data_IF_281295419120
#
_entry.id   IF_281295419120
#
_cell.length_a   1.000
_cell.length_b   1.000
_cell.length_c   1.000
_cell.angle_alpha   90.00
_cell.angle_beta   90.00
_cell.angle_gamma   90.00
#
_symmetry.space_group_name_H-M   'P 1'
#
loop_
_entity.id
_entity.type
_entity.pdbx_description
1 polymer ?
#
# COMPACT_ATOMS: atom_id res chain seq x y z
N UNK A 1 11.98 -27.46 -42.97
CA UNK A 1 11.61 -28.66 -41.41
C UNK A 1 13.09 -29.21 -40.67
N UNK A 2 13.57 -27.85 -39.93
CA UNK A 2 13.40 -28.88 -38.37
C UNK A 2 13.58 -27.41 -37.41
N UNK A 3 12.94 -27.34 -36.81
CA UNK A 3 13.10 -26.15 -36.36
C UNK A 3 14.09 -25.68 -34.96
N UNK A 4 14.49 -24.50 -34.34
CA UNK A 4 15.32 -24.11 -33.67
C UNK A 4 14.60 -23.57 -32.34
N UNK A 5 14.45 -24.61 -31.16
CA UNK A 5 14.05 -24.04 -29.93
C UNK A 5 15.36 -23.75 -29.05
N UNK A 6 15.14 -22.32 -28.93
CA UNK A 6 16.08 -21.80 -28.15
C UNK A 6 15.29 -20.28 -27.32
N UNK A 7 14.35 -20.78 -26.76
CA UNK A 7 13.85 -19.29 -26.08
C UNK A 7 13.14 -19.24 -24.52
N UNK A 8 13.37 -18.52 -23.50
CA UNK A 8 12.83 -17.66 -22.71
C UNK A 8 13.40 -18.11 -21.38
N UNK A 9 14.50 -18.17 -21.01
CA UNK A 9 15.26 -17.92 -19.31
C UNK A 9 15.10 -16.41 -19.21
N UNK A 10 15.31 -15.39 -20.11
CA UNK A 10 15.97 -14.14 -19.39
C UNK A 10 14.88 -12.65 -19.34
N UNK A 11 13.33 -13.45 -19.45
CA UNK A 11 12.84 -12.35 -19.35
C UNK A 11 12.54 -12.18 -17.44
N UNK A 12 12.62 -12.76 -16.37
CA UNK A 12 12.36 -12.28 -15.47
C UNK A 12 13.31 -12.48 -14.58
N UNK A 13 14.97 -11.90 -14.71
CA UNK A 13 15.74 -11.21 -13.85
C UNK A 13 15.95 -9.80 -14.14
N UNK A 14 15.42 -9.09 -15.57
CA UNK A 14 15.69 -7.45 -16.05
C UNK A 14 14.20 -7.13 -15.47
N UNK A 15 13.37 -7.57 -15.19
CA UNK A 15 11.96 -6.97 -15.24
C UNK A 15 11.76 -6.32 -13.08
N UNK A 16 12.42 -7.58 -12.65
CA UNK A 16 12.51 -7.33 -11.13
C UNK A 16 13.56 -6.76 -10.62
N UNK A 17 14.60 -6.15 -11.75
CA UNK A 17 15.63 -5.21 -11.35
C UNK A 17 15.31 -3.93 -11.56
N UNK A 18 14.26 -3.72 -13.05
CA UNK A 18 14.05 -2.32 -13.21
C UNK A 18 13.12 -1.92 -12.30
N UNK A 19 12.20 -2.75 -11.48
CA UNK A 19 11.15 -1.63 -10.42
C UNK A 19 12.07 -1.85 -9.10
N UNK A 20 12.92 -2.34 -9.00
CA UNK A 20 13.64 -1.81 -7.81
C UNK A 20 14.70 -0.83 -7.83
N UNK A 21 14.81 -0.56 -9.04
CA UNK A 21 15.39 1.22 -9.29
C UNK A 21 14.66 2.13 -9.50
N UNK A 22 13.03 1.87 -9.90
CA UNK A 22 12.17 2.95 -9.47
C UNK A 22 11.55 2.90 -8.18
N UNK A 23 11.52 1.73 -6.84
CA UNK A 23 11.55 2.03 -5.82
C UNK A 23 12.58 2.22 -5.21
N UNK A 24 13.92 2.21 -5.35
CA UNK A 24 15.17 2.76 -4.26
C UNK A 24 15.03 4.32 -3.80
N UNK A 25 14.29 5.40 -4.55
CA UNK A 25 14.58 6.27 -3.66
C UNK A 25 13.21 5.76 -2.35
N UNK A 26 12.42 5.41 -2.27
CA UNK A 26 11.50 4.72 -1.47
C UNK A 26 12.01 3.87 -0.65
N UNK A 27 12.67 2.91 -0.61
CA UNK A 27 13.42 1.98 0.13
C UNK A 27 14.46 2.58 0.43
N UNK A 28 14.93 3.69 0.38
CA UNK A 28 15.54 4.73 1.21
C UNK A 28 15.46 5.74 2.03
N UNK A 29 14.25 6.33 1.72
CA UNK A 29 13.19 6.59 3.18
C UNK A 29 12.86 5.88 4.21
N UNK A 30 12.50 4.58 3.85
CA UNK A 30 11.71 3.50 4.75
C UNK A 30 12.85 3.44 5.70
N UNK A 31 14.51 3.07 5.21
CA UNK A 31 15.42 2.68 5.57
C UNK A 31 15.79 3.69 6.77
N UNK A 32 16.14 5.26 6.05
CA UNK A 32 16.03 6.09 7.26
C UNK A 32 14.81 6.12 8.09
N UNK A 33 13.53 6.52 7.90
CA UNK A 33 12.16 6.51 8.92
C UNK A 33 12.50 5.00 9.88
N UNK A 34 12.60 3.88 9.40
CA UNK A 34 12.98 2.81 10.62
C UNK A 34 14.21 2.98 11.24
N UNK A 35 14.89 3.51 10.88
CA UNK A 35 16.24 3.94 11.76
C UNK A 35 16.00 5.09 13.01
N UNK A 36 15.28 5.87 12.57
CA UNK A 36 14.55 6.70 13.32
C UNK A 36 14.22 6.64 14.06
N UNK A 37 12.79 6.00 13.87
CA UNK A 37 11.61 4.94 14.58
C UNK A 37 12.47 4.29 15.69
N UNK A 38 13.17 3.38 15.22
CA UNK A 38 13.94 2.89 16.63
C UNK A 38 14.89 2.96 17.17
N UNK A 39 15.40 4.43 16.89
CA UNK A 39 15.92 5.88 17.87
C UNK A 39 15.20 6.56 18.41
N UNK A 40 13.68 5.97 18.61
CA UNK A 40 12.61 7.22 18.96
C UNK A 40 12.72 8.35 18.64
N UNK A 41 13.07 8.80 17.62
CA UNK A 41 13.05 9.80 17.09
C UNK A 41 11.93 10.08 16.01
N UNK A 42 10.29 10.12 16.54
CA UNK A 42 9.35 10.14 16.20
C UNK A 42 8.71 11.34 15.17
N UNK A 43 9.68 12.34 15.45
CA UNK A 43 9.16 13.39 14.46
C UNK A 43 9.86 13.70 12.83
N UNK A 44 11.12 12.70 12.80
CA UNK A 44 12.16 12.42 11.53
C UNK A 44 11.69 11.15 10.84
N UNK A 45 10.72 9.90 11.75
CA UNK A 45 10.49 9.03 11.34
C UNK A 45 9.23 9.31 10.36
N UNK A 46 8.29 10.04 11.02
CA UNK A 46 7.35 10.94 10.73
C UNK A 46 8.08 11.17 8.98
N UNK A 47 8.32 12.09 9.33
CA UNK A 47 9.02 13.10 7.86
C UNK A 47 9.86 12.12 7.05
N UNK A 48 10.22 10.74 7.20
CA UNK A 48 10.75 10.27 6.09
C UNK A 48 9.70 9.46 5.77
N UNK A 49 8.55 8.61 6.83
CA UNK A 49 7.73 8.19 6.17
C UNK A 49 6.56 8.39 5.23
N UNK A 50 6.47 9.90 5.88
CA UNK A 50 5.32 10.74 4.82
C UNK A 50 6.05 10.82 3.41
N UNK A 51 7.53 10.99 3.71
CA UNK A 51 8.25 11.61 1.91
C UNK A 51 7.89 10.09 1.63
N UNK A 52 8.37 8.86 1.88
CA UNK A 52 8.33 7.28 0.93
C UNK A 52 6.57 7.01 0.54
N UNK A 53 5.63 7.65 1.46
CA UNK A 53 4.30 7.64 1.22
C UNK A 53 4.08 8.44 -0.40
N UNK A 54 4.39 9.61 -0.31
CA UNK A 54 4.34 10.42 -1.65
C UNK A 54 4.81 9.48 -2.29
N UNK A 55 6.35 9.15 -2.77
CA UNK A 55 7.13 8.85 -3.23
C UNK A 55 6.13 7.16 -4.17
N UNK A 56 5.75 6.31 -3.24
CA UNK A 56 5.39 5.33 -3.48
C UNK A 56 3.65 5.34 -4.07
N UNK A 57 3.25 6.32 -3.78
CA UNK A 57 1.69 6.86 -4.34
C UNK A 57 1.95 7.16 -5.11
N UNK A 58 2.91 8.38 -5.90
CA UNK A 58 2.96 8.76 -7.25
C UNK A 58 3.31 8.04 -8.18
N UNK A 59 3.95 6.98 -7.82
CA UNK A 59 5.11 5.99 -8.55
C UNK A 59 2.89 4.49 -8.74
N UNK A 60 2.56 4.45 -8.04
CA UNK A 60 1.47 3.52 -8.07
C UNK A 60 0.71 4.36 -9.02
N UNK A 61 -0.08 5.44 -8.73
CA UNK A 61 -1.11 6.62 -9.77
C UNK A 61 -0.62 6.41 -10.84
N UNK A 62 0.94 6.74 -11.25
CA UNK A 62 1.65 6.67 -12.53
C UNK A 62 1.52 5.86 -13.46
N UNK A 63 1.26 4.71 -12.99
CA UNK A 63 1.23 2.89 -13.43
C UNK A 63 -0.56 2.88 -13.05
N UNK A 64 -0.86 3.03 -13.06
CA UNK A 64 -2.76 3.04 -12.67
C UNK A 64 -3.59 4.21 -13.91
N UNK A 65 -2.54 5.20 -14.91
CA UNK A 65 -3.21 5.16 -15.79
C UNK A 65 -2.66 4.78 -17.37
N UNK A 66 -2.10 3.96 -16.92
CA UNK A 66 -1.45 3.29 -18.22
C UNK A 66 -2.01 1.88 -19.00
N UNK A 67 -2.17 1.77 -19.80
CA UNK A 67 -3.01 0.17 -20.28
C UNK A 67 -2.41 -0.59 -19.38
N UNK A 68 -3.23 -1.70 -19.00
CA UNK A 68 -3.04 -2.76 -17.74
C UNK A 68 -2.20 -4.12 -18.88
N UNK A 69 -0.78 -3.80 -19.33
CA UNK A 69 -0.42 -4.79 -19.95
C UNK A 69 0.79 -5.30 -18.21
N UNK A 70 1.35 -6.74 -19.02
CA UNK A 70 2.16 -7.48 -17.55
C UNK A 70 2.99 -6.37 -16.92
N UNK A 71 3.83 -5.49 -17.32
CA UNK A 71 4.72 -4.81 -17.59
C UNK A 71 4.16 -3.94 -16.19
N UNK A 72 3.08 -3.13 -16.93
CA UNK A 72 2.45 -2.31 -15.79
C UNK A 72 2.07 -3.09 -14.35
N UNK A 73 1.33 -4.43 -14.85
CA UNK A 73 1.00 -4.83 -14.26
C UNK A 73 2.13 -5.16 -12.40
N UNK A 74 2.85 -6.02 -13.36
CA UNK A 74 4.21 -5.76 -12.23
C UNK A 74 4.67 -4.77 -11.66
N UNK A 75 4.37 -3.64 -12.40
CA UNK A 75 4.87 -2.60 -11.30
C UNK A 75 3.66 -2.30 -10.01
N UNK A 76 2.22 -2.20 -10.17
CA UNK A 76 1.17 -2.14 -9.32
C UNK A 76 1.24 -3.13 -8.16
N UNK A 77 2.23 -4.08 -8.68
CA UNK A 77 2.41 -5.10 -7.82
C UNK A 77 3.52 -5.23 -6.47
N UNK A 78 4.32 -4.03 -6.99
CA UNK A 78 5.39 -4.02 -6.17
C UNK A 78 5.14 -2.62 -5.68
N UNK A 79 4.32 -1.33 -6.18
CA UNK A 79 4.23 -0.30 -5.88
C UNK A 79 3.00 -0.29 -4.82
N UNK A 80 1.74 -0.99 -4.98
CA UNK A 80 0.94 -0.87 -4.12
C UNK A 80 1.09 -1.38 -2.07
N UNK A 81 2.07 -2.89 -2.37
CA UNK A 81 2.40 -3.17 -1.03
C UNK A 81 3.45 -1.53 -0.54
N UNK A 82 4.38 -1.07 -1.40
CA UNK A 82 4.90 0.16 -0.62
C UNK A 82 4.25 1.27 -0.02
N UNK A 83 3.27 1.48 -1.10
CA UNK A 83 1.97 2.41 -0.31
C UNK A 83 1.60 2.04 0.85
N UNK A 84 1.02 0.77 1.23
CA UNK A 84 0.31 0.32 2.08
C UNK A 84 1.55 0.15 3.49
N UNK A 85 2.86 -0.27 2.99
CA UNK A 85 3.93 -0.39 4.36
C UNK A 85 4.38 1.20 4.91
N UNK A 86 4.19 2.14 3.58
CA UNK A 86 4.88 3.56 3.87
C UNK A 86 3.32 4.08 4.79
N UNK A 87 2.27 3.80 4.74
CA UNK A 87 1.18 4.34 5.53
C UNK A 87 1.01 3.58 6.47
N UNK A 88 1.14 2.12 6.84
CA UNK A 88 1.03 2.27 8.15
C UNK A 88 2.55 2.25 8.95
N UNK A 89 3.36 2.41 8.64
CA UNK A 89 4.29 2.98 9.87
C UNK A 89 4.18 4.23 9.91
N UNK A 90 3.90 5.34 9.25
CA UNK A 90 3.13 6.52 9.23
C UNK A 90 2.32 6.58 10.26
N UNK A 91 1.32 6.08 10.34
CA UNK A 91 -0.18 5.81 11.30
C UNK A 91 0.48 4.85 12.69
N UNK A 92 1.07 4.48 12.91
CA UNK A 92 2.20 3.93 13.98
C UNK A 92 3.13 4.98 14.90
N UNK A 93 3.95 5.97 13.78
CA UNK A 93 4.17 7.28 13.94
C UNK A 93 3.33 8.05 14.56
N UNK A 94 2.66 8.44 14.00
CA UNK A 94 0.82 8.80 15.02
C UNK A 94 0.84 8.33 15.85
N UNK A 95 0.73 7.04 16.27
CA UNK A 95 0.68 6.60 17.63
C UNK A 95 1.71 6.72 18.32
N UNK A 96 2.53 6.45 17.93
CA UNK A 96 4.13 6.68 18.94
C UNK A 96 4.09 8.70 19.66
N UNK A 97 3.44 9.63 18.35
CA UNK A 97 3.47 10.56 19.08
C UNK A 97 2.20 11.11 19.83
N UNK A 98 1.71 10.49 20.15
CA UNK A 98 0.26 10.25 20.66
C UNK A 98 -1.13 11.10 19.82
N UNK A 99 -0.97 11.10 18.28
CA UNK A 99 -1.83 12.13 17.25
C UNK A 99 -3.01 10.74 17.18
N UNK A 100 -3.74 10.04 17.67
CA UNK A 100 -4.83 8.94 17.10
C UNK A 100 -5.32 9.63 16.09
N UNK A 101 -5.82 10.78 16.07
CA UNK A 101 -6.86 11.69 14.84
C UNK A 101 -6.11 11.06 13.70
N UNK A 102 -4.72 11.46 13.49
CA UNK A 102 -3.91 11.52 12.66
C UNK A 102 -3.76 10.34 11.81
N UNK A 103 -3.72 8.76 12.76
CA UNK A 103 -3.34 7.88 12.42
C UNK A 103 -4.47 6.97 12.24
N UNK A 104 -5.66 7.81 12.86
CA UNK A 104 -7.11 7.31 12.55
C UNK A 104 -7.45 7.36 10.37
N UNK A 105 -7.35 8.84 10.33
CA UNK A 105 -7.19 9.35 9.02
C UNK A 105 -6.08 8.70 8.35
N UNK A 106 -4.90 8.65 8.55
CA UNK A 106 -3.90 8.12 7.52
C UNK A 106 -4.36 6.42 7.21
N UNK A 107 -4.97 5.80 8.15
CA UNK A 107 -5.14 4.31 7.84
C UNK A 107 -6.45 4.22 7.24
N UNK A 108 -7.02 5.22 7.66
CA UNK A 108 -8.44 5.25 6.55
C UNK A 108 -8.44 5.82 4.90
N UNK A 109 -7.62 6.76 5.13
CA UNK A 109 -7.11 7.32 3.29
C UNK A 109 -6.40 5.90 3.15
N UNK A 110 -5.84 5.44 3.33
CA UNK A 110 -4.67 3.76 2.44
C UNK A 110 -5.47 2.77 2.59
N UNK A 111 -6.65 2.87 2.99
CA UNK A 111 -7.88 1.73 2.91
C UNK A 111 -8.73 2.01 1.52
N UNK A 112 -9.03 3.07 1.94
CA UNK A 112 -9.82 3.76 0.79
C UNK A 112 -8.94 3.60 -0.12
N UNK A 113 -7.59 3.65 -0.96
CA UNK A 113 -6.76 4.14 -1.63
C UNK A 113 -6.84 2.15 -2.19
N UNK A 114 -5.98 1.48 -1.04
CA UNK A 114 -6.42 0.11 -1.78
C UNK A 114 -7.59 -0.02 -2.34
N UNK A 115 -8.80 0.19 -1.96
CA UNK A 115 -10.39 -0.41 -2.55
C UNK A 115 -10.21 0.25 -3.68
N UNK A 116 -9.92 1.64 -4.28
CA UNK A 116 -10.17 2.19 -5.37
C UNK A 116 -9.03 1.47 -6.44
N UNK A 117 -7.88 0.79 -6.14
CA UNK A 117 -6.87 0.52 -6.64
C UNK A 117 -7.65 -0.96 -7.18
N UNK A 118 -8.15 -1.73 -6.12
CA UNK A 118 -8.73 -3.20 -6.25
C UNK A 118 -10.10 -3.11 -7.61
N UNK A 119 -10.95 -1.47 -7.10
CA UNK A 119 -12.06 -1.50 -8.25
C UNK A 119 -11.79 -1.43 -9.26
N UNK A 120 -10.42 -0.75 -9.83
CA UNK A 120 -10.24 -0.27 -11.20
C UNK A 120 -9.34 -1.36 -12.00
N UNK A 121 -9.07 -2.37 -11.08
CA UNK A 121 -8.34 -3.95 -11.60
C UNK A 121 -9.11 -4.75 -11.77
N UNK A 122 -9.03 -5.86 -12.83
CA UNK A 122 -9.74 -6.96 -13.60
C UNK A 122 -9.03 -8.11 -13.49
N UNK A 123 -9.39 -9.29 -13.22
CA UNK A 123 -8.36 -10.55 -12.67
C UNK A 123 -7.39 -10.56 -11.36
N UNK A 124 -6.43 -11.76 -11.84
CA UNK A 124 -5.60 -11.95 -11.09
C UNK A 124 -4.82 -10.83 -9.80
N UNK A 125 -4.87 -9.78 -10.93
CA UNK A 125 -4.08 -8.27 -10.09
C UNK A 125 -5.14 -7.96 -8.57
N UNK A 126 -6.51 -8.14 -9.56
CA UNK A 126 -7.03 -8.25 -8.04
C UNK A 126 -6.65 -8.92 -6.59
N UNK A 127 -6.21 -9.72 -7.12
CA UNK A 127 -6.06 -10.68 -5.79
C UNK A 127 -4.47 -9.96 -4.75
N UNK A 128 -4.07 -9.47 -5.25
CA UNK A 128 -3.06 -8.71 -4.69
C UNK A 128 -3.55 -7.43 -3.92
N UNK A 129 -4.46 -6.93 -5.07
CA UNK A 129 -5.36 -5.72 -3.97
C UNK A 129 -5.95 -5.98 -3.03
N UNK A 130 -6.85 -6.94 -3.09
CA UNK A 130 -7.69 -7.06 -2.48
C UNK A 130 -7.13 -8.24 -1.08
N UNK A 131 -6.03 -9.17 -0.96
CA UNK A 131 -4.63 -9.16 0.27
C UNK A 131 -4.75 -8.04 1.04
N UNK A 132 -4.48 -6.64 0.21
CA UNK A 132 -3.18 -5.63 1.02
C UNK A 132 -4.87 -5.02 1.11
N UNK A 133 -6.20 -5.15 0.60
CA UNK A 133 -7.60 -4.43 1.40
C UNK A 133 -7.91 -4.97 2.32
N UNK A 134 -7.64 -6.72 2.61
CA UNK A 134 -7.98 -7.98 3.66
C UNK A 134 -6.96 -6.83 5.06
N UNK A 135 -5.67 -6.50 4.76
CA UNK A 135 -4.61 -6.28 5.79
C UNK A 135 -5.59 -4.58 6.15
N UNK A 136 -5.50 -3.67 5.41
CA UNK A 136 -5.65 -2.09 5.98
C UNK A 136 -6.90 -2.74 6.62
N UNK A 137 -8.25 -3.26 6.35
CA UNK A 137 -9.29 -3.86 6.83
C UNK A 137 -8.60 -4.04 8.39
N UNK A 138 -8.01 -4.75 8.62
CA UNK A 138 -7.42 -5.31 9.94
C UNK A 138 -6.93 -4.53 10.87
N UNK A 139 -6.34 -3.59 10.28
CA UNK A 139 -5.21 -2.66 10.98
C UNK A 139 -6.52 -1.75 11.07
N UNK A 140 -7.11 -1.02 10.58
CA UNK A 140 -8.75 -0.40 11.22
C UNK A 140 -9.04 -0.85 12.25
N UNK A 141 -9.59 -2.41 12.10
CA UNK A 141 -10.26 -3.16 13.24
C UNK A 141 -9.74 -2.87 14.44
N UNK A 142 -7.94 -3.35 14.51
CA UNK A 142 -6.61 -3.27 15.29
C UNK A 142 -6.79 -2.02 16.28
N UNK A 143 -7.40 -0.83 15.21
CA UNK A 143 -7.08 1.07 15.87
C UNK A 143 -7.99 1.04 16.33
N UNK A 144 -9.02 0.64 16.15
CA UNK A 144 -10.84 0.48 16.72
C UNK A 144 -10.84 -0.28 18.58
N UNK A 145 -10.37 -1.10 18.08
CA UNK A 145 -9.89 -1.76 19.51
C UNK A 145 -8.59 -1.73 20.65
N UNK A 146 -7.77 -0.89 20.02
CA UNK A 146 -7.05 0.26 21.03
C UNK A 146 -7.09 0.88 21.39
N UNK A 147 -8.42 1.84 20.29
CA UNK A 147 -8.80 3.16 21.16
C UNK A 147 -10.72 3.06 21.31
N UNK A 148 -10.92 2.58 22.28
CA UNK A 148 -12.23 1.99 23.00
C UNK A 148 -12.59 3.98 23.17
N UNK A 149 -12.28 4.24 24.05
CA UNK A 149 -12.75 5.52 24.35
C UNK A 149 -13.07 6.72 23.43
N UNK A 150 -12.85 6.48 22.21
CA UNK A 150 -12.58 7.69 21.29
C UNK A 150 -13.55 7.12 20.47
N UNK A 151 -14.80 7.43 20.55
CA UNK A 151 -16.11 7.10 19.39
C UNK A 151 -16.29 7.61 19.00
N UNK A 152 -16.11 8.93 18.61
CA UNK A 152 -15.96 9.28 16.99
C UNK A 152 -15.31 8.68 15.69
N UNK A 153 -13.65 8.41 16.71
CA UNK A 153 -13.04 7.44 15.66
C UNK A 153 -13.42 6.30 15.25
N UNK A 154 -14.18 5.61 15.93
CA UNK A 154 -14.45 4.29 15.78
C UNK A 154 -16.20 4.78 14.86
N UNK A 155 -16.57 5.38 14.80
CA UNK A 155 -17.38 5.69 13.93
C UNK A 155 -16.91 6.47 12.50
N UNK A 156 -16.05 6.89 12.76
CA UNK A 156 -15.04 6.92 11.58
C UNK A 156 -15.03 5.73 10.89
N UNK A 157 -14.30 4.72 11.09
CA UNK A 157 -13.80 3.62 10.68
C UNK A 157 -14.76 2.75 10.09
N UNK A 158 -16.06 3.13 10.99
CA UNK A 158 -17.44 2.18 10.58
C UNK A 158 -17.63 2.48 9.42
N UNK A 159 -17.92 4.01 8.95
CA UNK A 159 -18.28 4.31 7.81
C UNK A 159 -17.21 4.09 6.93
N UNK A 160 -15.88 3.95 6.76
CA UNK A 160 -15.00 3.33 5.80
C UNK A 160 -15.34 1.85 5.49
N UNK A 161 -15.18 1.24 6.60
CA UNK A 161 -16.02 -0.25 5.92
C UNK A 161 -16.66 -0.59 5.33
N UNK A 162 -18.14 0.48 6.09
CA UNK A 162 -19.21 0.36 5.05
C UNK A 162 -19.12 0.91 3.47
N UNK A 163 -18.36 1.81 3.59
CA UNK A 163 -18.28 2.37 1.92
C UNK A 163 -17.40 1.52 1.14
N UNK A 164 -16.64 0.90 2.11
CA UNK A 164 -15.80 0.02 1.24
C UNK A 164 -15.72 -1.60 0.83
N UNK A 165 -17.09 -1.82 1.42
CA UNK A 165 -17.93 -3.04 1.85
C UNK A 165 -17.98 -4.11 0.10
N UNK A 166 -17.31 -4.94 0.19
CA UNK A 166 -16.53 -5.63 -1.68
C UNK A 166 -18.41 -6.14 -1.18
N UNK A 167 -19.63 -6.08 -2.25
CA UNK A 167 -20.62 -6.85 -2.81
C UNK A 167 -20.15 -7.51 -3.54
N UNK A 168 -19.75 -8.52 -3.40
CA UNK A 168 -19.48 -10.21 -4.11
C UNK A 168 -19.90 -9.72 -5.60
N UNK A 169 -18.69 -9.82 -6.44
CA UNK A 169 -18.59 -10.07 -7.79
C UNK A 169 -18.86 -11.24 -7.65
N UNK A 170 -20.08 -11.60 -8.11
CA UNK A 170 -20.29 -13.38 -8.73
C UNK A 170 -19.38 -13.54 -9.41
N UNK A 171 -18.68 -14.72 -9.00
CA UNK A 171 -17.96 -15.31 -9.83
C UNK A 171 -18.83 -16.08 -10.58
N UNK A 172 -19.17 -15.42 -11.83
CA UNK A 172 -19.90 -16.27 -12.93
C UNK A 172 -18.85 -16.91 -13.69
#
# INVERSE_FOLDING_TARGET
MKDSMVGDANYTISDTCEFSAVLSPWQAKIMSGNQAYKAQTFLRARDEYQSALVLATRILDEFLLYQKDNIVIGAIEHSLPAVVVSAHNLADTFIALEQPNRACAQLTSVHFKVHEVFSQLESEVAAIALHHLHKTRQELIHFAKRYPHLPELIHHINEAMLNTHIRGRALH
#
